data_IF_623450339184
#
_entry.id   IF_623450339184
#
_cell.length_a   1.000
_cell.length_b   1.000
_cell.length_c   1.000
_cell.angle_alpha   90.00
_cell.angle_beta   90.00
_cell.angle_gamma   90.00
#
_symmetry.space_group_name_H-M   'P 1'
#
loop_
_entity.id
_entity.type
_entity.pdbx_description
1 polymer ?
#
# COMPACT_ATOMS: atom_id res chain seq x y z
N UNK A 1 -9.39 7.41 -12.67
CA UNK A 1 -8.93 6.96 -14.31
C UNK A 1 -8.12 7.94 -14.96
N UNK A 2 -7.96 9.25 -15.27
CA UNK A 2 -7.22 9.65 -16.04
C UNK A 2 -5.74 9.62 -15.07
N UNK A 3 -6.08 10.46 -13.94
CA UNK A 3 -4.44 10.22 -13.52
C UNK A 3 -3.64 9.17 -13.24
N UNK A 4 -4.37 7.83 -13.36
CA UNK A 4 -3.80 6.47 -13.14
C UNK A 4 -3.19 6.15 -14.72
N UNK A 5 -4.10 6.86 -15.92
CA UNK A 5 -2.96 6.64 -17.14
C UNK A 5 -2.25 7.48 -16.85
N UNK A 6 -1.93 8.83 -16.06
CA UNK A 6 -0.72 10.05 -16.03
C UNK A 6 0.01 9.38 -14.99
N UNK A 7 -0.36 8.47 -14.29
CA UNK A 7 0.74 8.01 -13.34
C UNK A 7 1.52 6.21 -13.64
N UNK A 8 0.95 5.76 -15.12
CA UNK A 8 1.32 4.82 -15.69
C UNK A 8 2.23 5.64 -16.73
N UNK A 9 1.86 6.54 -17.79
CA UNK A 9 3.13 7.07 -18.41
C UNK A 9 4.38 7.54 -17.93
N UNK A 10 4.11 8.16 -16.08
CA UNK A 10 5.11 9.23 -15.55
C UNK A 10 6.27 7.61 -15.02
N UNK A 11 5.72 6.76 -14.93
CA UNK A 11 6.15 5.13 -14.23
C UNK A 11 7.30 4.95 -15.12
N UNK A 12 6.58 5.16 -16.95
CA UNK A 12 7.64 4.78 -18.09
C UNK A 12 8.58 5.86 -18.72
N UNK A 13 8.13 7.07 -18.01
CA UNK A 13 9.43 8.19 -18.04
C UNK A 13 10.71 7.81 -17.13
N UNK A 14 10.29 7.56 -16.16
CA UNK A 14 10.71 7.25 -14.59
C UNK A 14 11.90 5.58 -15.03
N UNK A 15 11.28 4.86 -15.86
CA UNK A 15 11.87 3.71 -16.20
C UNK A 15 13.19 4.05 -17.34
N UNK A 16 12.68 4.82 -18.52
CA UNK A 16 13.40 5.41 -19.39
C UNK A 16 14.69 5.71 -18.75
N UNK A 17 14.13 6.86 -17.87
CA UNK A 17 15.50 7.27 -16.43
C UNK A 17 16.39 6.87 -16.46
N UNK A 18 16.19 5.74 -15.83
CA UNK A 18 16.99 4.53 -15.22
C UNK A 18 17.82 3.73 -16.16
N UNK A 19 16.92 3.21 -17.57
CA UNK A 19 17.38 2.78 -18.43
C UNK A 19 18.53 3.66 -19.34
N UNK A 20 18.47 4.80 -19.67
CA UNK A 20 19.10 5.46 -20.38
C UNK A 20 20.35 5.99 -20.17
N UNK A 21 21.24 5.72 -19.22
CA UNK A 21 22.16 6.16 -18.25
C UNK A 21 23.53 5.65 -19.02
N UNK A 22 23.72 4.74 -19.78
CA UNK A 22 24.45 4.27 -20.69
C UNK A 22 24.85 4.73 -21.88
N UNK A 23 24.55 5.69 -22.44
CA UNK A 23 24.42 6.41 -23.60
C UNK A 23 24.71 8.21 -23.63
N UNK A 24 25.87 8.39 -22.57
CA UNK A 24 26.26 10.22 -22.57
C UNK A 24 26.66 10.81 -23.25
N UNK A 25 26.61 10.53 -24.81
CA UNK A 25 27.73 10.83 -25.74
C UNK A 25 27.72 11.96 -26.27
N UNK A 26 26.77 12.87 -26.31
CA UNK A 26 26.54 13.80 -27.31
C UNK A 26 25.80 15.02 -26.65
N UNK A 27 24.58 14.69 -25.70
CA UNK A 27 23.99 15.83 -24.92
C UNK A 27 24.11 16.12 -23.47
N UNK A 28 24.29 17.62 -23.49
CA UNK A 28 24.41 17.81 -21.70
C UNK A 28 23.17 17.25 -21.22
N UNK A 29 23.73 16.93 -20.06
CA UNK A 29 23.22 16.58 -18.62
C UNK A 29 21.82 17.54 -18.44
N UNK A 30 22.31 18.83 -18.67
CA UNK A 30 21.08 19.70 -18.31
C UNK A 30 20.03 19.60 -19.34
N UNK A 31 20.09 19.41 -20.92
CA UNK A 31 19.53 19.10 -21.51
C UNK A 31 18.77 18.04 -21.62
N UNK A 32 19.16 16.66 -21.18
CA UNK A 32 18.30 16.19 -20.55
C UNK A 32 17.72 16.02 -19.86
N UNK A 33 17.71 16.18 -18.79
CA UNK A 33 16.93 16.43 -17.87
C UNK A 33 16.10 17.67 -18.05
N UNK A 34 15.87 18.83 -18.81
CA UNK A 34 15.00 19.62 -19.13
C UNK A 34 14.15 19.39 -20.29
N UNK A 35 14.45 17.68 -21.12
CA UNK A 35 13.64 17.29 -21.94
C UNK A 35 12.85 16.50 -21.22
N UNK A 36 13.42 15.42 -19.76
CA UNK A 36 12.11 15.21 -18.97
C UNK A 36 11.34 15.56 -18.35
N UNK A 37 11.52 16.89 -17.64
CA UNK A 37 10.67 17.49 -16.97
C UNK A 37 8.95 18.05 -17.93
N UNK A 38 9.84 18.27 -19.22
CA UNK A 38 9.19 19.13 -20.15
C UNK A 38 8.29 18.09 -20.77
N UNK A 39 8.72 16.34 -20.74
CA UNK A 39 7.80 15.55 -20.99
C UNK A 39 6.82 14.89 -20.32
N UNK A 40 6.70 15.54 -18.80
CA UNK A 40 6.04 15.40 -17.86
C UNK A 40 4.78 16.71 -18.16
N UNK A 41 5.30 17.39 -17.79
CA UNK A 41 4.54 18.45 -18.52
C UNK A 41 3.40 18.24 -19.88
N UNK A 42 4.12 17.87 -20.82
CA UNK A 42 3.11 17.19 -21.98
C UNK A 42 2.16 16.38 -21.66
N UNK A 43 2.71 15.24 -21.04
CA UNK A 43 1.78 14.36 -20.47
C UNK A 43 0.27 14.80 -19.62
N UNK A 44 0.58 15.72 -18.71
CA UNK A 44 -0.44 16.50 -18.29
C UNK A 44 -1.43 17.65 -19.25
N UNK A 45 -0.76 18.36 -20.00
CA UNK A 45 -1.34 18.74 -20.97
C UNK A 45 -1.96 18.02 -22.58
N UNK A 46 -1.14 16.52 -22.47
CA UNK A 46 -2.10 15.60 -23.38
C UNK A 46 -3.62 15.09 -23.11
N UNK A 47 -3.64 14.87 -21.55
CA UNK A 47 -4.79 14.37 -21.00
C UNK A 47 -5.67 15.79 -20.89
N UNK A 48 -5.53 17.18 -20.56
CA UNK A 48 -6.08 17.98 -20.17
C UNK A 48 -7.28 18.13 -20.82
N UNK A 49 -7.69 17.82 -22.09
CA UNK A 49 -9.08 18.14 -23.34
C UNK A 49 -9.87 17.41 -22.57
N UNK A 50 -9.53 15.72 -21.90
CA UNK A 50 -10.28 14.88 -21.46
C UNK A 50 -10.90 15.23 -20.22
N UNK A 51 -10.48 16.03 -18.97
CA UNK A 51 -10.57 16.14 -18.20
C UNK A 51 -11.99 17.69 -18.46
N UNK A 52 -11.34 18.71 -19.45
CA UNK A 52 -11.96 19.46 -19.86
C UNK A 52 -13.61 19.20 -20.06
N UNK A 53 -13.48 18.29 -20.92
CA UNK A 53 -14.74 17.93 -21.51
C UNK A 53 -15.82 17.19 -20.91
N UNK A 54 -14.96 17.05 -19.57
CA UNK A 54 -16.28 16.62 -18.55
C UNK A 54 -16.66 17.87 -17.74
N UNK A 55 -15.57 18.72 -17.73
CA UNK A 55 -16.07 19.68 -16.38
C UNK A 55 -16.96 21.09 -17.75
N UNK A 56 -16.69 21.07 -18.81
CA UNK A 56 -17.98 21.64 -19.65
C UNK A 56 -18.97 21.32 -19.87
N UNK A 57 -19.07 20.02 -19.90
CA UNK A 57 -20.88 19.02 -19.42
C UNK A 57 -21.19 19.81 -21.14
N UNK A 58 -20.59 19.78 -22.23
CA UNK A 58 -21.41 20.62 -22.69
C UNK A 58 -21.46 19.38 -24.31
N UNK A 59 -22.58 19.12 -25.28
CA UNK A 59 -23.03 17.80 -26.28
C UNK A 59 -21.63 18.14 -27.18
N UNK A 60 -20.84 19.07 -27.32
CA UNK A 60 -20.13 19.23 -28.42
C UNK A 60 -18.64 18.97 -27.67
N UNK A 61 -18.61 19.04 -26.27
CA UNK A 61 -17.17 19.04 -25.62
C UNK A 61 -17.28 17.42 -25.15
N UNK A 62 -18.55 16.83 -25.11
CA UNK A 62 -18.42 15.75 -24.71
C UNK A 62 -18.22 14.91 -26.19
N UNK A 63 -18.85 15.34 -27.15
CA UNK A 63 -18.64 14.46 -28.73
C UNK A 63 -17.03 14.76 -28.98
N UNK A 64 -16.18 15.21 -29.20
CA UNK A 64 -15.53 15.26 -29.20
C UNK A 64 -13.81 15.01 -28.47
N UNK A 65 -14.38 14.92 -26.96
CA UNK A 65 -14.30 14.21 -25.82
C UNK A 65 -13.71 12.34 -26.01
N UNK A 66 -15.41 12.35 -27.05
CA UNK A 66 -15.38 10.64 -26.78
C UNK A 66 -14.47 10.44 -28.50
N UNK A 67 -14.66 10.91 -29.43
CA UNK A 67 -13.64 11.00 -30.59
C UNK A 67 -12.27 10.83 -29.91
N UNK A 68 -11.63 11.93 -29.31
CA UNK A 68 -10.37 11.70 -28.56
C UNK A 68 -10.03 10.53 -27.98
N UNK A 69 -10.68 9.76 -26.51
CA UNK A 69 -10.62 8.92 -26.00
C UNK A 69 -10.59 7.82 -27.12
N UNK A 70 -11.75 7.20 -28.29
CA UNK A 70 -11.42 6.48 -29.24
C UNK A 70 -10.48 6.46 -29.71
N UNK A 71 -9.63 7.53 -30.61
CA UNK A 71 -8.57 7.56 -30.86
C UNK A 71 -7.58 6.82 -30.06
N UNK A 72 -7.11 7.72 -28.88
CA UNK A 72 -6.53 7.12 -27.91
C UNK A 72 -6.76 5.47 -27.52
N UNK A 73 -7.05 4.82 -26.84
CA UNK A 73 -7.57 3.86 -27.04
C UNK A 73 -7.03 3.07 -28.35
N UNK A 74 -7.84 3.57 -29.32
CA UNK A 74 -7.73 2.26 -30.89
C UNK A 74 -5.97 2.53 -31.04
N UNK A 75 -5.06 3.79 -30.56
CA UNK A 75 -3.72 4.06 -31.17
C UNK A 75 -2.78 2.91 -29.98
N UNK A 76 -3.29 2.77 -28.78
CA UNK A 76 -2.81 2.13 -27.97
C UNK A 76 -2.83 0.62 -28.23
N UNK A 77 -4.15 0.14 -28.38
CA UNK A 77 -4.51 -1.08 -29.06
C UNK A 77 -3.54 -1.75 -30.17
N UNK A 78 -3.94 -0.70 -31.38
CA UNK A 78 -2.84 -0.90 -32.13
C UNK A 78 -1.43 -0.96 -32.19
N UNK A 79 -0.68 -0.27 -30.93
CA UNK A 79 0.95 0.04 -30.78
C UNK A 79 1.04 -1.63 -30.17
N UNK A 80 0.21 -2.07 -29.36
CA UNK A 80 0.33 -3.18 -28.47
C UNK A 80 0.08 -4.66 -29.34
N UNK A 81 -0.93 -4.10 -30.30
CA UNK A 81 -1.29 -5.46 -31.53
C UNK A 81 -0.06 -5.57 -32.32
N UNK A 82 0.99 -4.44 -32.77
CA UNK A 82 2.04 -4.57 -33.72
C UNK A 82 3.32 -5.70 -32.54
N UNK A 83 3.21 -5.95 -31.42
CA UNK A 83 3.77 -6.94 -30.82
C UNK A 83 5.16 -6.62 -30.51
N UNK A 84 5.63 -4.99 -29.97
CA UNK A 84 6.76 -5.02 -29.95
C UNK A 84 7.34 -4.98 -28.55
N UNK A 85 7.42 -6.18 -27.98
CA UNK A 85 7.40 -6.12 -26.31
C UNK A 85 8.78 -5.02 -25.87
N UNK A 86 8.18 -4.63 -24.80
CA UNK A 86 9.19 -3.63 -24.07
C UNK A 86 10.38 -4.35 -23.08
N UNK A 87 9.96 -5.30 -23.29
CA UNK A 87 10.62 -6.39 -22.73
C UNK A 87 12.10 -7.12 -23.49
N UNK A 88 11.49 -6.94 -24.60
CA UNK A 88 12.46 -7.36 -25.57
C UNK A 88 13.53 -6.49 -25.48
N UNK A 89 14.85 -7.06 -25.54
CA UNK A 89 16.21 -6.26 -25.41
C UNK A 89 16.59 -5.55 -26.95
N UNK A 90 16.51 -4.14 -26.39
CA UNK A 90 16.74 -3.45 -27.99
C UNK A 90 17.77 -3.89 -28.79
N UNK A 91 18.19 -4.13 -30.05
CA UNK A 91 19.72 -4.29 -30.32
C UNK A 91 20.80 -3.68 -30.15
N UNK A 92 20.59 -2.28 -29.32
CA UNK A 92 21.81 -1.93 -29.02
C UNK A 92 22.13 -2.35 -27.66
N UNK A 93 21.19 -3.12 -26.91
CA UNK A 93 21.79 -3.77 -25.56
C UNK A 93 22.35 -4.94 -25.96
N UNK A 94 21.99 -5.91 -26.84
CA UNK A 94 22.36 -7.03 -27.35
C UNK A 94 24.14 -6.93 -27.74
N UNK A 95 23.94 -5.27 -28.59
CA UNK A 95 25.01 -5.26 -29.35
C UNK A 95 26.54 -5.05 -28.06
N UNK A 96 25.78 -4.82 -26.89
CA UNK A 96 26.87 -3.90 -25.72
C UNK A 96 26.85 -4.76 -24.66
N UNK A 97 26.04 -5.79 -24.75
CA UNK A 97 26.44 -7.24 -23.68
C UNK A 97 27.19 -8.47 -23.96
N UNK A 98 28.59 -7.79 -24.14
CA UNK A 98 29.44 -8.95 -24.41
C UNK A 98 28.98 -10.27 -23.59
N UNK A 99 28.25 -10.26 -22.83
CA UNK A 99 28.21 -11.41 -21.59
C UNK A 99 27.04 -11.74 -22.49
N UNK A 100 26.38 -12.46 -23.53
CA UNK A 100 25.66 -13.61 -24.23
C UNK A 100 25.19 -14.39 -23.19
N UNK A 101 25.43 -14.16 -21.94
CA UNK A 101 25.01 -15.49 -20.78
C UNK A 101 23.64 -15.29 -20.07
N UNK A 102 23.45 -13.70 -19.96
CA UNK A 102 22.71 -13.12 -18.92
C UNK A 102 21.57 -12.83 -19.70
N UNK A 103 21.60 -12.28 -21.21
CA UNK A 103 20.29 -12.78 -21.99
C UNK A 103 19.49 -13.62 -21.82
N UNK A 104 20.70 -14.95 -22.70
CA UNK A 104 19.98 -16.46 -22.20
C UNK A 104 19.39 -16.65 -21.05
N UNK A 105 19.81 -16.53 -20.01
CA UNK A 105 19.28 -16.91 -18.74
C UNK A 105 17.79 -15.79 -18.53
N UNK A 106 17.52 -14.99 -18.83
CA UNK A 106 16.58 -14.04 -18.82
C UNK A 106 15.57 -14.73 -20.18
N UNK A 107 15.73 -14.80 -21.03
CA UNK A 107 14.92 -15.45 -22.08
C UNK A 107 14.53 -16.87 -21.54
N UNK A 108 15.41 -17.51 -21.34
CA UNK A 108 14.55 -19.06 -20.40
C UNK A 108 14.41 -19.01 -19.15
N UNK A 109 13.93 -17.91 -18.75
CA UNK A 109 13.48 -18.02 -17.48
C UNK A 109 12.13 -16.84 -17.47
N UNK A 110 11.56 -16.36 -18.79
CA UNK A 110 10.52 -15.87 -19.10
C UNK A 110 9.53 -16.86 -20.01
N UNK A 111 10.38 -18.06 -20.93
CA UNK A 111 10.04 -18.78 -21.17
C UNK A 111 10.06 -18.06 -23.17
N UNK A 112 9.08 -18.74 -23.77
CA UNK A 112 9.06 -18.73 -25.10
C UNK A 112 8.42 -17.11 -25.27
N UNK A 113 8.36 -16.35 -26.66
CA UNK A 113 7.46 -15.28 -27.17
C UNK A 113 6.22 -15.24 -26.67
N UNK A 114 5.30 -15.91 -26.46
CA UNK A 114 4.32 -16.54 -25.79
C UNK A 114 4.02 -15.59 -24.62
N UNK A 115 4.82 -16.23 -23.53
CA UNK A 115 4.68 -15.80 -22.19
C UNK A 115 5.41 -14.28 -21.99
N UNK A 116 6.22 -13.86 -22.41
CA UNK A 116 6.40 -12.50 -22.13
C UNK A 116 5.45 -11.48 -23.15
N UNK A 117 4.32 -12.00 -23.87
CA UNK A 117 3.34 -11.36 -24.21
C UNK A 117 2.30 -11.43 -23.41
N UNK A 118 1.83 -12.67 -22.53
CA UNK A 118 1.54 -12.54 -21.80
C UNK A 118 1.92 -11.77 -20.53
N UNK A 119 3.00 -11.83 -20.12
CA UNK A 119 3.30 -10.84 -19.17
C UNK A 119 3.33 -9.63 -19.23
N UNK A 120 3.35 -9.03 -20.72
CA UNK A 120 3.57 -8.05 -20.94
C UNK A 120 1.57 -7.37 -20.98
N UNK A 121 0.78 -7.98 -21.55
CA UNK A 121 0.02 -7.65 -21.45
C UNK A 121 -0.81 -7.87 -20.04
N UNK A 122 -0.40 -8.58 -19.35
CA UNK A 122 -0.92 -8.85 -17.35
C UNK A 122 -0.26 -7.24 -16.94
N UNK A 123 0.90 -6.80 -17.52
CA UNK A 123 1.14 -4.97 -17.43
C UNK A 123 0.55 -4.32 -17.55
N UNK A 124 -0.37 -4.27 -18.80
CA UNK A 124 -1.03 -3.11 -19.81
C UNK A 124 -2.86 -3.14 -19.10
N UNK A 125 -2.74 -4.54 -18.85
CA UNK A 125 -4.50 -4.61 -18.27
C UNK A 125 -4.95 -3.23 -17.49
N UNK A 126 -4.38 -2.82 -16.42
CA UNK A 126 -4.45 -1.85 -15.29
C UNK A 126 -5.29 -0.42 -16.65
N UNK A 127 -4.06 -0.48 -17.92
CA UNK A 127 -4.26 0.91 -18.06
C UNK A 127 -5.26 0.74 -19.53
N UNK A 128 -5.49 -0.82 -19.73
CA UNK A 128 -6.70 -1.05 -20.86
C UNK A 128 -8.55 -0.80 -19.97
N UNK A 129 -7.87 -1.20 -18.70
CA UNK A 129 -9.44 -1.09 -17.96
C UNK A 129 -9.70 0.31 -17.87
N UNK A 130 -8.53 1.42 -17.52
CA UNK A 130 -9.01 2.70 -17.37
C UNK A 130 -9.55 3.31 -18.40
N UNK A 131 -8.55 2.80 -19.83
CA UNK A 131 -9.26 3.70 -21.13
C UNK A 131 -10.75 3.40 -21.65
N UNK A 132 -10.68 2.08 -21.37
CA UNK A 132 -11.79 1.33 -21.78
C UNK A 132 -13.23 2.02 -21.18
N UNK A 133 -12.78 2.25 -19.79
CA UNK A 133 -14.26 2.84 -19.04
C UNK A 133 -14.03 3.77 -19.57
N UNK A 134 -13.18 4.96 -19.56
CA UNK A 134 -13.20 6.31 -20.12
C UNK A 134 -14.19 6.20 -21.06
N UNK A 135 -14.00 5.11 -22.26
CA UNK A 135 -14.07 5.26 -23.94
C UNK A 135 -15.71 4.38 -23.47
N UNK A 136 -16.06 4.17 -23.03
CA UNK A 136 -17.67 4.01 -22.32
C UNK A 136 -18.29 4.72 -21.37
N UNK A 137 -18.00 5.33 -20.71
CA UNK A 137 -18.43 6.62 -19.79
C UNK A 137 -18.55 7.67 -20.68
N UNK A 138 -18.08 8.57 -20.98
CA UNK A 138 -18.27 9.41 -22.46
C UNK A 138 -19.04 9.32 -23.23
N UNK A 139 -19.04 8.53 -23.98
CA UNK A 139 -20.78 8.12 -24.83
C UNK A 139 -21.45 7.96 -24.14
N UNK A 140 -21.52 7.64 -22.92
CA UNK A 140 -22.77 7.24 -21.90
C UNK A 140 -23.39 9.09 -21.57
N UNK A 141 -22.82 9.34 -21.21
CA UNK A 141 -22.85 11.09 -20.95
C UNK A 141 -23.08 12.03 -21.61
N UNK A 142 -22.71 11.71 -22.91
CA UNK A 142 -23.22 12.51 -24.28
C UNK A 142 -24.83 11.98 -24.35
N UNK A 143 -24.85 10.44 -24.48
CA UNK A 143 -26.11 9.93 -24.86
C UNK A 143 -27.31 10.68 -24.16
N UNK A 144 -26.63 10.65 -22.38
CA UNK A 144 -27.84 11.01 -21.41
C UNK A 144 -28.06 12.38 -21.53
N UNK A 145 -27.06 13.06 -21.93
CA UNK A 145 -27.25 14.90 -21.93
C UNK A 145 -28.19 15.25 -23.42
N UNK A 146 -28.06 14.12 -24.32
CA UNK A 146 -29.14 15.01 -25.49
C UNK A 146 -30.16 14.01 -25.13
N UNK A 147 -30.49 12.94 -24.16
CA UNK A 147 -32.05 12.55 -24.37
C UNK A 147 -32.54 13.64 -23.30
N UNK A 148 -31.47 13.95 -21.99
CA UNK A 148 -32.35 14.80 -20.95
C UNK A 148 -33.16 16.09 -21.35
N UNK A 149 -31.77 16.89 -22.38
CA UNK A 149 -31.88 18.17 -22.33
C UNK A 149 -32.02 19.00 -21.33
N UNK A 150 -31.65 18.74 -19.99
CA UNK A 150 -31.42 19.61 -19.16
C UNK A 150 -30.11 19.99 -18.73
N UNK A 151 -30.33 21.34 -18.38
CA UNK A 151 -29.20 22.22 -17.80
C UNK A 151 -28.57 21.46 -16.82
N UNK A 152 -27.12 21.80 -16.84
CA UNK A 152 -26.16 21.17 -15.48
C UNK A 152 -26.78 21.69 -14.26
N UNK A 153 -26.94 22.94 -14.17
CA UNK A 153 -27.80 23.57 -12.63
C UNK A 153 -28.81 22.74 -12.00
N UNK A 154 -30.17 22.14 -13.12
CA UNK A 154 -31.14 21.48 -13.02
C UNK A 154 -30.89 20.63 -12.28
N UNK A 155 -29.82 19.79 -13.03
CA UNK A 155 -29.53 18.45 -13.06
C UNK A 155 -28.78 18.24 -11.62
N UNK A 156 -28.57 18.81 -11.52
CA UNK A 156 -27.23 19.09 -9.79
C UNK A 156 -28.42 19.52 -8.92
N UNK A 157 -29.77 20.30 -9.05
CA UNK A 157 -30.92 20.60 -8.01
C UNK A 157 -31.57 19.09 -8.01
N UNK A 158 -31.82 18.72 -9.34
CA UNK A 158 -32.55 17.21 -9.17
C UNK A 158 -32.04 15.98 -9.03
N UNK A 159 -30.46 16.09 -8.85
CA UNK A 159 -29.95 15.18 -7.81
C UNK A 159 -29.74 15.32 -6.61
N UNK A 160 -29.42 16.53 -6.07
CA UNK A 160 -29.71 17.09 -4.23
C UNK A 160 -31.05 16.57 -4.13
N UNK A 161 -31.99 17.01 -4.90
CA UNK A 161 -33.89 17.16 -4.32
C UNK A 161 -33.80 15.59 -4.37
N UNK A 162 -33.34 14.16 -4.78
CA UNK A 162 -34.03 13.07 -4.97
C UNK A 162 -34.00 12.48 -3.36
N UNK A 163 -34.62 11.49 -3.11
CA UNK A 163 -35.03 10.92 -1.78
C UNK A 163 -33.45 10.15 -1.60
N UNK A 164 -32.89 9.52 -2.64
CA UNK A 164 -32.15 8.92 -2.86
C UNK A 164 -30.63 9.65 -3.10
N UNK A 165 -30.65 10.72 -2.89
CA UNK A 165 -29.39 11.34 -2.85
C UNK A 165 -28.59 11.29 -1.28
N UNK A 166 -27.48 11.30 -1.43
CA UNK A 166 -26.58 11.14 -0.37
C UNK A 166 -26.84 12.63 0.57
N UNK A 167 -27.27 13.68 0.09
CA UNK A 167 -27.45 14.88 0.90
C UNK A 167 -28.08 14.77 1.93
N UNK A 168 -29.42 14.13 0.81
CA UNK A 168 -30.84 14.18 1.56
C UNK A 168 -30.86 12.81 3.04
N UNK A 169 -30.12 11.43 2.19
CA UNK A 169 -29.99 10.57 3.17
C UNK A 169 -29.22 10.96 4.71
N UNK A 170 -28.02 12.43 4.24
CA UNK A 170 -27.15 12.77 5.35
C UNK A 170 -28.22 13.52 6.20
N UNK A 171 -29.27 14.25 5.69
CA UNK A 171 -29.86 15.24 6.20
C UNK A 171 -30.66 14.44 7.16
N UNK A 172 -31.31 13.15 6.43
CA UNK A 172 -32.40 12.43 7.05
C UNK A 172 -31.63 11.67 8.62
N UNK A 173 -30.04 11.42 8.32
CA UNK A 173 -29.62 10.55 8.94
C UNK A 173 -29.13 11.35 10.46
N UNK A 174 -29.21 12.90 10.19
CA UNK A 174 -29.08 13.57 11.06
C UNK A 174 -30.10 14.31 12.15
N UNK A 175 -31.41 14.41 11.70
CA UNK A 175 -32.83 14.53 12.10
C UNK A 175 -33.51 12.74 12.96
N UNK A 176 -33.09 12.41 12.21
CA UNK A 176 -33.52 10.69 12.70
C UNK A 176 -32.78 11.07 14.39
N UNK A 177 -34.24 10.13 15.10
CA UNK A 177 -33.61 9.82 16.42
C UNK A 177 -33.01 8.89 16.69
N UNK A 178 -31.84 9.15 17.65
CA UNK A 178 -30.85 7.83 18.11
C UNK A 178 -31.65 6.64 18.36
N UNK A 179 -33.00 6.51 19.04
CA UNK A 179 -33.95 5.58 18.85
C UNK A 179 -34.77 4.86 17.44
N UNK A 180 -34.21 5.54 16.87
CA UNK A 180 -35.07 5.50 15.19
C UNK A 180 -33.77 4.82 14.40
N UNK A 181 -32.47 4.44 14.69
CA UNK A 181 -31.75 3.73 14.25
C UNK A 181 -31.29 2.34 14.76
N UNK A 182 -32.25 2.08 14.11
CA UNK A 182 -32.96 0.39 13.87
C UNK A 182 -31.39 0.17 13.10
N UNK A 183 -30.55 -0.77 13.76
CA UNK A 183 -29.35 -1.41 13.63
C UNK A 183 -29.67 -2.37 12.90
N UNK A 184 -30.70 -1.94 10.61
CA UNK A 184 -30.30 -2.77 9.89
C UNK A 184 -29.14 -3.50 9.21
N UNK A 185 -28.40 -4.10 10.18
CA UNK A 185 -27.12 -4.10 10.05
C UNK A 185 -26.74 -5.79 9.77
N UNK A 186 -27.37 -6.06 8.55
CA UNK A 186 -27.46 -7.53 8.02
C UNK A 186 -26.23 -8.52 8.86
N UNK A 187 -27.16 -9.72 9.62
CA UNK A 187 -26.27 -10.61 10.51
C UNK A 187 -24.94 -11.33 10.01
N UNK A 188 -24.35 -11.34 8.20
CA UNK A 188 -23.90 -11.67 7.50
C UNK A 188 -22.40 -10.31 7.91
N UNK A 189 -22.82 -8.98 8.02
CA UNK A 189 -21.33 -8.46 8.20
C UNK A 189 -20.72 -8.54 9.68
N UNK A 190 -20.73 -9.65 10.59
CA UNK A 190 -20.32 -9.81 11.64
C UNK A 190 -19.25 -10.75 11.21
N UNK A 191 -18.89 -11.59 10.17
CA UNK A 191 -17.85 -11.96 9.81
C UNK A 191 -16.50 -11.59 9.41
N UNK A 192 -16.99 -10.59 8.35
CA UNK A 192 -15.93 -10.00 8.10
C UNK A 192 -15.99 -8.58 9.13
N UNK A 193 -14.45 -8.45 10.36
CA UNK A 193 -14.67 -7.39 11.01
C UNK A 193 -14.73 -5.90 10.56
N UNK A 194 -15.85 -5.12 10.92
CA UNK A 194 -15.71 -3.49 10.66
C UNK A 194 -14.40 -3.04 11.12
N UNK A 195 -13.29 -3.91 10.50
CA UNK A 195 -12.60 -2.97 11.71
C UNK A 195 -11.37 -2.45 10.54
N UNK A 196 -11.76 -1.92 9.55
CA UNK A 196 -10.96 -1.07 8.36
C UNK A 196 -12.13 -0.15 7.85
N UNK A 197 -12.47 -0.64 7.54
CA UNK A 197 -13.85 0.37 6.99
C UNK A 197 -15.54 -0.47 6.30
N UNK A 198 -16.36 0.23 7.04
CA UNK A 198 -17.63 0.10 6.97
C UNK A 198 -18.42 1.13 6.47
N UNK A 199 -19.11 0.29 4.68
CA UNK A 199 -19.22 1.84 3.83
C UNK A 199 -20.39 2.24 4.58
N UNK A 200 -21.10 3.14 3.63
CA UNK A 200 -21.38 4.17 4.63
C UNK A 200 -22.67 4.92 3.36
N UNK A 201 -23.65 4.67 3.48
CA UNK A 201 -24.39 5.32 2.03
C UNK A 201 -24.98 6.59 2.36
N UNK A 202 -24.80 7.42 3.24
CA UNK A 202 -24.47 8.87 3.36
C UNK A 202 -23.69 9.73 3.59
N UNK A 203 -22.59 8.95 2.81
CA UNK A 203 -20.88 9.96 2.76
C UNK A 203 -19.94 9.43 1.58
N UNK A 204 -20.05 10.50 0.61
CA UNK A 204 -18.94 10.34 -0.19
C UNK A 204 -17.69 10.86 -0.33
N UNK A 205 -16.60 10.39 -0.55
CA UNK A 205 -15.10 11.01 -0.32
C UNK A 205 -15.82 12.00 -1.56
N UNK A 206 -14.58 13.19 -1.49
CA UNK A 206 -13.99 14.29 -2.59
C UNK A 206 -13.69 13.38 -3.45
N UNK A 207 -14.02 13.52 -5.08
CA UNK A 207 -13.65 13.08 -6.08
C UNK A 207 -12.06 12.97 -6.04
N UNK A 208 -11.12 14.42 -5.63
CA UNK A 208 -9.92 14.37 -5.44
C UNK A 208 -9.28 13.18 -4.51
N UNK A 209 -9.64 12.80 -3.21
CA UNK A 209 -9.44 11.73 -2.96
C UNK A 209 -9.51 10.45 -3.55
N UNK A 210 -10.66 10.29 -3.73
CA UNK A 210 -11.13 9.06 -5.23
C UNK A 210 -9.91 9.06 -6.13
N UNK A 211 -9.42 10.32 -6.33
CA UNK A 211 -8.55 10.01 -8.21
C UNK A 211 -7.35 9.78 -7.39
N UNK A 212 -6.58 10.15 -6.08
CA UNK A 212 -5.70 10.19 -5.76
C UNK A 212 -5.12 8.83 -4.95
N UNK A 213 -5.99 8.33 -4.40
CA UNK A 213 -6.30 6.62 -4.33
C UNK A 213 -6.34 5.90 -5.12
N UNK A 214 -7.20 5.91 -6.71
CA UNK A 214 -7.22 4.99 -7.28
C UNK A 214 -5.83 4.93 -8.13
N UNK A 215 -5.11 6.38 -8.81
CA UNK A 215 -3.96 6.47 -8.78
C UNK A 215 -3.09 5.92 -8.22
N UNK A 216 -3.09 5.69 -6.82
CA UNK A 216 -1.60 5.36 -5.61
C UNK A 216 -1.94 3.64 -5.88
N UNK A 217 -3.36 2.92 -6.04
CA UNK A 217 -3.55 1.63 -6.04
C UNK A 217 -2.93 0.85 -7.54
N UNK A 218 -2.95 2.11 -8.46
CA UNK A 218 -2.52 1.30 -9.77
C UNK A 218 -0.99 1.64 -10.02
N UNK A 219 -0.56 2.85 -9.21
CA UNK A 219 1.45 2.91 -9.35
C UNK A 219 1.51 1.73 -8.76
N UNK A 220 1.07 1.53 -7.29
CA UNK A 220 1.21 0.14 -6.40
C UNK A 220 1.16 -1.15 -7.10
N UNK A 221 0.32 -1.52 -7.74
CA UNK A 221 0.39 -2.31 -8.69
C UNK A 221 1.16 -2.56 -9.35
N UNK A 222 1.33 -1.24 -10.40
CA UNK A 222 3.09 -1.86 -11.53
C UNK A 222 4.27 -1.30 -10.91
N UNK A 223 4.38 -0.74 -9.99
CA UNK A 223 5.79 -1.09 -9.06
C UNK A 223 5.54 -2.54 -8.66
N UNK A 224 4.86 -3.11 -7.87
CA UNK A 224 4.78 -4.31 -7.68
C UNK A 224 5.06 -5.16 -8.65
N UNK A 225 4.53 -5.27 -9.95
CA UNK A 225 4.60 -6.15 -11.17
C UNK A 225 5.92 -5.83 -11.62
N UNK A 226 6.54 -4.86 -11.69
CA UNK A 226 7.63 -4.43 -12.42
C UNK A 226 9.02 -5.08 -11.13
N UNK A 227 8.89 -5.04 -10.23
CA UNK A 227 9.41 -5.46 -9.14
C UNK A 227 9.46 -6.83 -9.03
N UNK A 228 8.41 -7.92 -9.03
CA UNK A 228 8.51 -9.01 -9.91
C UNK A 228 8.88 -9.31 -10.91
N UNK A 229 8.93 -8.69 -11.75
CA UNK A 229 9.56 -8.84 -12.96
C UNK A 229 11.23 -9.01 -13.02
N UNK A 230 11.41 -7.42 -13.25
CA UNK A 230 13.05 -7.17 -12.92
C UNK A 230 13.86 -7.75 -12.06
N UNK A 231 13.13 -8.17 -10.50
CA UNK A 231 14.14 -8.96 -9.80
C UNK A 231 14.53 -10.28 -9.98
N UNK A 232 13.13 -11.03 -10.07
CA UNK A 232 13.20 -12.56 -9.71
C UNK A 232 14.19 -13.13 -10.73
N UNK A 233 14.46 -12.73 -11.69
CA UNK A 233 15.19 -13.28 -12.41
C UNK A 233 17.03 -13.09 -12.17
N UNK A 234 17.32 -11.90 -11.11
CA UNK A 234 18.63 -11.37 -10.94
C UNK A 234 18.56 -12.32 -9.50
N UNK A 235 17.35 -12.75 -8.68
CA UNK A 235 17.62 -13.35 -7.79
C UNK A 235 18.37 -15.13 -8.09
N UNK A 236 18.41 -15.60 -9.01
CA UNK A 236 18.65 -16.88 -9.52
C UNK A 236 20.26 -16.34 -9.46
N UNK A 237 20.78 -15.71 -10.26
CA UNK A 237 22.11 -15.12 -10.69
C UNK A 237 22.83 -14.40 -9.26
N UNK A 238 22.04 -14.10 -8.45
CA UNK A 238 22.60 -13.77 -6.96
C UNK A 238 22.82 -15.01 -6.13
N UNK A 239 21.99 -15.96 -5.81
CA UNK A 239 22.12 -17.21 -5.28
C UNK A 239 22.71 -18.12 -5.53
N UNK A 240 23.28 -18.02 -7.22
CA UNK A 240 24.35 -18.68 -8.03
C UNK A 240 26.12 -17.65 -7.13
N UNK A 241 25.90 -16.59 -7.50
CA UNK A 241 27.24 -15.73 -6.74
C UNK A 241 27.13 -16.06 -4.83
N UNK A 242 26.33 -15.75 -4.48
CA UNK A 242 26.55 -16.49 -2.94
C UNK A 242 26.89 -17.94 -2.90
N UNK A 243 26.41 -18.79 -3.68
CA UNK A 243 26.54 -20.15 -3.28
C UNK A 243 28.30 -20.15 -3.86
N UNK A 244 28.80 -19.37 -4.89
CA UNK A 244 30.13 -19.83 -5.25
C UNK A 244 31.12 -19.11 -3.84
N UNK A 245 30.48 -17.61 -3.30
CA UNK A 245 31.34 -17.01 -2.69
C UNK A 245 31.44 -18.20 -1.33
N UNK A 246 30.54 -18.98 -1.26
CA UNK A 246 30.56 -19.92 0.01
C UNK A 246 31.53 -21.09 0.17
N UNK A 247 31.38 -21.87 -1.40
CA UNK A 247 31.93 -22.88 -2.01
C UNK A 247 33.64 -22.10 -1.68
N UNK A 248 34.08 -21.03 -2.39
CA UNK A 248 35.51 -20.25 -1.90
C UNK A 248 35.74 -19.83 -0.42
N UNK A 249 34.94 -19.76 0.25
CA UNK A 249 35.28 -19.62 1.58
C UNK A 249 35.30 -20.24 2.46
N UNK A 250 34.59 -22.00 2.11
CA UNK A 250 35.16 -23.60 2.49
C UNK A 250 36.26 -23.88 2.21
N UNK A 251 36.41 -23.38 1.24
CA UNK A 251 38.09 -23.99 0.99
C UNK A 251 39.65 -23.28 1.71
N UNK A 252 39.12 -22.04 1.97
CA UNK A 252 39.91 -21.24 2.68
C UNK A 252 39.59 -21.69 3.97
N UNK A 253 38.85 -22.44 4.83
CA UNK A 253 38.67 -22.89 6.10
C UNK A 253 39.99 -24.50 5.87
N UNK A 254 39.73 -25.09 5.13
CA UNK A 254 40.09 -26.38 5.01
C UNK A 254 41.50 -26.68 5.08
N UNK A 255 42.53 -25.62 4.80
CA UNK A 255 43.62 -26.17 4.42
C UNK A 255 44.80 -26.14 5.36
N UNK A 256 44.39 -26.39 6.71
CA UNK A 256 45.57 -26.34 8.08
C UNK A 256 45.47 -27.61 8.74
N UNK A 257 45.10 -28.68 8.20
CA UNK A 257 44.85 -29.74 9.27
C UNK A 257 45.06 -31.26 8.49
N UNK A 258 45.01 -31.56 7.04
CA UNK A 258 44.76 -33.04 6.86
C UNK A 258 45.62 -33.07 5.23
N UNK A 259 47.07 -32.43 5.51
CA UNK A 259 47.83 -32.95 4.27
C UNK A 259 48.65 -34.15 4.12
N UNK A 260 48.36 -34.91 4.80
CA UNK A 260 49.12 -36.43 4.81
C UNK A 260 48.12 -38.00 4.44
N UNK A 261 46.97 -37.74 4.11
CA UNK A 261 46.10 -38.83 3.76
C UNK A 261 45.06 -39.41 3.40
N UNK A 262 44.55 -38.98 2.06
CA UNK A 262 43.92 -40.02 1.02
C UNK A 262 43.89 -39.55 -0.51
N UNK A 263 44.85 -40.46 -1.17
CA UNK A 263 44.78 -40.00 -3.24
C UNK A 263 43.88 -40.67 -3.17
N UNK A 264 42.57 -41.32 -3.05
CA UNK A 264 41.45 -42.06 -3.40
C UNK A 264 40.23 -42.59 -3.65
N UNK A 265 39.32 -41.65 -4.65
CA UNK A 265 37.90 -41.05 -5.21
C UNK A 265 37.48 -40.18 -4.58
N UNK A 266 37.57 -39.27 -5.38
CA UNK A 266 36.68 -37.95 -5.57
C UNK A 266 35.15 -38.06 -5.50
N UNK A 267 34.38 -38.80 -4.38
CA UNK A 267 32.79 -38.90 -4.80
C UNK A 267 32.48 -37.15 -4.47
N UNK A 268 31.67 -36.84 -5.55
CA UNK A 268 31.45 -35.03 -5.04
C UNK A 268 30.57 -35.05 -3.60
N UNK A 269 31.06 -34.32 -2.88
CA UNK A 269 31.03 -34.51 -1.60
C UNK A 269 30.09 -33.14 -1.69
N UNK A 270 28.65 -33.24 -1.68
CA UNK A 270 27.64 -32.18 -2.17
C UNK A 270 28.16 -31.30 -0.64
N UNK A 271 28.41 -30.18 -0.94
CA UNK A 271 28.50 -28.63 -0.73
C UNK A 271 28.04 -28.65 1.18
N UNK A 272 28.10 -28.91 2.33
CA UNK A 272 27.82 -28.86 3.43
C UNK A 272 27.24 -27.99 3.81
N UNK A 273 26.76 -26.66 2.87
CA UNK A 273 25.97 -25.85 3.38
C UNK A 273 24.71 -25.36 2.38
N UNK A 274 24.22 -25.92 1.69
CA UNK A 274 22.73 -25.70 0.86
C UNK A 274 22.57 -24.18 0.88
N UNK A 275 22.71 -23.09 0.62
CA UNK A 275 21.94 -21.41 0.38
C UNK A 275 20.68 -21.66 -0.24
N UNK A 276 19.73 -21.42 0.75
CA UNK A 276 18.26 -21.14 0.75
C UNK A 276 17.66 -20.52 -0.99
N UNK A 277 16.79 -20.90 -1.14
CA UNK A 277 16.11 -20.34 -2.54
C UNK A 277 15.07 -19.45 -2.02
N UNK A 278 16.15 -17.99 -2.78
CA UNK A 278 15.90 -16.79 -2.28
C UNK A 278 14.70 -16.64 -3.12
N UNK A 279 14.15 -16.75 -3.81
CA UNK A 279 12.65 -16.69 -4.55
C UNK A 279 11.62 -16.30 -4.03
N UNK A 280 11.35 -17.70 -3.05
CA UNK A 280 10.57 -17.86 -2.32
C UNK A 280 10.17 -16.72 -1.20
N UNK A 281 11.39 -16.69 -0.67
CA UNK A 281 11.03 -15.42 0.61
C UNK A 281 11.06 -14.47 0.09
N UNK A 282 11.59 -14.24 -0.92
CA UNK A 282 11.25 -12.68 -1.76
C UNK A 282 9.47 -12.74 -2.58
N UNK A 283 9.22 -13.48 -2.80
CA UNK A 283 7.69 -13.78 -3.44
C UNK A 283 6.88 -13.49 -2.37
N UNK A 284 7.07 -14.11 -1.26
CA UNK A 284 6.39 -14.02 0.44
C UNK A 284 6.73 -12.36 0.50
N UNK A 285 7.54 -11.56 0.46
CA UNK A 285 8.19 -10.37 1.35
C UNK A 285 6.66 -9.12 0.20
N UNK A 286 7.00 -9.94 -1.19
CA UNK A 286 6.42 -8.79 -1.76
C UNK A 286 4.80 -8.96 -1.76
N UNK A 287 4.20 -10.36 -1.46
CA UNK A 287 2.92 -10.17 -0.99
C UNK A 287 2.62 -9.63 0.27
N UNK A 288 3.05 -10.04 1.29
CA UNK A 288 3.04 -9.21 2.50
C UNK A 288 3.07 -7.92 2.58
N UNK A 289 4.14 -7.35 1.87
CA UNK A 289 4.37 -6.12 1.45
C UNK A 289 2.74 -5.26 0.61
N UNK A 290 2.64 -5.87 -0.04
CA UNK A 290 1.13 -4.97 -0.81
C UNK A 290 0.16 -5.44 0.20
N UNK A 291 -0.31 -6.74 0.56
CA UNK A 291 -1.49 -6.45 1.54
C UNK A 291 -1.40 -5.44 2.59
N UNK A 292 0.09 -4.98 3.38
CA UNK A 292 0.39 -4.08 4.41
C UNK A 292 -0.44 -2.84 3.82
N UNK A 293 0.21 -2.41 2.97
CA UNK A 293 -0.01 -0.99 1.93
C UNK A 293 -1.41 -0.96 1.25
N UNK A 294 -2.37 -2.10 1.13
CA UNK A 294 -3.64 -2.15 1.10
C UNK A 294 -4.60 -1.98 2.11
N UNK A 295 -3.91 -2.45 3.53
CA UNK A 295 -4.72 -2.69 4.55
C UNK A 295 -4.16 -0.79 5.27
N UNK A 296 -2.99 -0.68 4.67
CA UNK A 296 -2.91 1.30 5.61
C UNK A 296 -3.74 2.05 4.65
N UNK A 297 -3.87 1.83 3.63
CA UNK A 297 -4.57 2.78 2.47
C UNK A 297 -5.78 2.88 2.88
N UNK A 298 -6.63 1.86 3.07
CA UNK A 298 -8.13 1.93 3.72
C UNK A 298 -8.37 2.13 5.24
N UNK A 299 -6.97 1.31 6.20
CA UNK A 299 -7.29 2.54 7.43
C UNK A 299 -7.15 3.91 7.19
N UNK A 300 -6.12 4.73 6.46
CA UNK A 300 -6.12 6.02 5.87
C UNK A 300 -7.62 6.47 5.60
N UNK A 301 -8.02 5.61 4.55
CA UNK A 301 -9.75 6.23 4.06
C UNK A 301 -10.70 6.46 4.87
N UNK A 302 -10.41 5.34 5.70
CA UNK A 302 -11.54 5.45 6.87
C UNK A 302 -11.08 6.70 7.90
N UNK A 303 -10.17 6.63 8.25
CA UNK A 303 -9.54 7.95 9.42
C UNK A 303 -10.05 9.29 8.42
N UNK A 304 -9.35 9.57 7.20
CA UNK A 304 -9.88 11.03 6.62
C UNK A 304 -11.19 11.08 6.58
N UNK A 305 -12.06 9.92 6.38
CA UNK A 305 -13.88 10.09 6.53
C UNK A 305 -13.82 10.37 8.10
N UNK A 306 -13.79 9.95 8.93
CA UNK A 306 -13.73 10.21 10.19
C UNK A 306 -13.59 11.89 10.52
N UNK A 307 -12.43 12.43 10.08
CA UNK A 307 -11.58 13.86 10.28
C UNK A 307 -12.64 14.51 8.96
N UNK A 308 -13.22 14.00 8.03
CA UNK A 308 -13.90 14.84 7.02
C UNK A 308 -15.08 14.88 8.24
N UNK A 309 -16.25 14.39 8.67
CA UNK A 309 -17.41 14.04 9.57
C UNK A 309 -16.99 14.59 10.54
N UNK A 310 -15.87 14.83 11.52
CA UNK A 310 -15.99 15.44 12.26
C UNK A 310 -15.75 17.68 11.76
N UNK A 311 -15.13 17.41 10.95
CA UNK A 311 -14.98 18.87 10.22
C UNK A 311 -16.38 19.77 10.29
N UNK A 312 -17.17 18.67 9.37
CA UNK A 312 -18.70 18.65 9.21
C UNK A 312 -19.83 19.35 10.57
N UNK A 313 -19.12 18.64 11.18
CA UNK A 313 -19.77 18.77 13.03
C UNK A 313 -19.40 20.58 13.37
N UNK A 314 -18.27 21.22 12.64
CA UNK A 314 -17.64 22.40 13.71
C UNK A 314 -16.49 21.73 14.33
N UNK A 315 -16.47 19.99 14.76
CA UNK A 315 -15.83 19.70 15.98
C UNK A 315 -14.23 19.39 15.86
N UNK A 316 -13.23 21.11 16.22
CA UNK A 316 -12.16 21.23 16.17
C UNK A 316 -11.77 20.37 17.42
N UNK A 317 -11.69 19.08 17.85
CA UNK A 317 -11.06 18.76 18.58
C UNK A 317 -9.79 17.82 17.99
N UNK A 318 -9.58 17.50 17.33
CA UNK A 318 -8.39 16.48 16.61
C UNK A 318 -8.01 17.41 15.79
N UNK A 319 -8.75 18.96 14.76
CA UNK A 319 -8.13 19.53 13.60
C UNK A 319 -7.50 20.51 14.21
N UNK A 320 -6.06 20.82 14.30
CA UNK A 320 -5.39 21.85 14.94
C UNK A 320 -6.24 23.37 13.76
N UNK A 321 -6.66 24.24 14.86
CA UNK A 321 -7.52 25.24 14.15
C UNK A 321 -7.00 26.20 13.50
N UNK A 322 -7.32 26.48 11.64
CA UNK A 322 -6.66 27.19 10.94
C UNK A 322 -6.33 28.74 11.42
N UNK A 323 -4.79 28.98 11.49
CA UNK A 323 -4.72 30.44 11.73
C UNK A 323 -4.10 31.04 10.20
N UNK A 324 -5.06 32.56 10.34
CA UNK A 324 -5.19 33.37 8.79
C UNK A 324 -3.62 33.58 8.18
N UNK A 325 -2.89 33.72 8.81
CA UNK A 325 -1.74 34.27 8.36
C UNK A 325 -1.42 32.44 7.47
N UNK A 326 -1.87 31.62 7.88
CA UNK A 326 -1.24 30.31 7.14
C UNK A 326 -1.88 30.28 5.90
N UNK A 327 -2.94 30.59 5.30
CA UNK A 327 -4.03 30.48 4.48
C UNK A 327 -3.34 30.08 3.33
N UNK A 328 -2.43 30.80 2.72
CA UNK A 328 -1.52 30.56 1.37
C UNK A 328 -0.90 29.15 1.58
N UNK A 329 -0.34 28.98 2.62
CA UNK A 329 0.25 27.22 2.92
C UNK A 329 -0.45 26.87 3.21
N UNK A 330 -1.80 26.56 3.16
CA UNK A 330 -3.06 25.51 3.48
C UNK A 330 -3.51 25.43 2.07
N UNK A 331 -3.46 26.32 0.84
CA UNK A 331 -3.92 26.05 -0.60
C UNK A 331 -2.51 25.63 -1.19
N UNK A 332 -1.37 25.75 -0.75
CA UNK A 332 -0.36 25.61 -1.67
C UNK A 332 -0.25 23.83 -1.54
N UNK A 333 -0.37 23.54 0.09
CA UNK A 333 0.03 22.19 0.41
C UNK A 333 -1.30 21.31 0.38
N UNK A 334 -2.94 21.76 -0.33
CA UNK A 334 -4.24 21.27 -0.77
C UNK A 334 -3.39 20.96 -2.34
N UNK A 335 -3.12 21.67 -2.98
CA UNK A 335 -2.38 21.64 -4.42
C UNK A 335 -1.60 20.53 -4.63
N UNK A 336 -0.36 20.17 -3.55
CA UNK A 336 0.51 19.37 -3.72
C UNK A 336 0.61 18.19 -2.59
N UNK A 337 -0.86 18.00 -2.25
CA UNK A 337 -1.37 17.13 -1.41
C UNK A 337 -1.22 15.07 -1.80
N UNK A 338 -1.79 15.44 -3.12
CA UNK A 338 -1.89 14.50 -4.35
C UNK A 338 -0.50 13.56 -4.56
N UNK A 339 0.51 14.69 -4.88
CA UNK A 339 2.26 13.99 -4.92
C UNK A 339 2.58 13.73 -3.78
N UNK A 340 2.77 14.44 -2.65
CA UNK A 340 2.89 14.30 -1.65
C UNK A 340 2.85 13.10 -0.98
N UNK A 341 1.37 12.41 -0.96
CA UNK A 341 0.56 11.71 -1.25
C UNK A 341 1.00 10.42 -1.58
N UNK A 342 1.39 10.19 -2.52
CA UNK A 342 1.19 9.63 -3.39
C UNK A 342 3.51 8.82 -3.10
N UNK A 343 4.04 10.00 -3.17
CA UNK A 343 5.77 9.86 -3.17
C UNK A 343 5.70 9.26 -1.92
N UNK A 344 5.23 9.56 -0.73
CA UNK A 344 5.42 8.80 0.57
C UNK A 344 4.93 7.14 0.79
N UNK A 345 3.86 7.31 0.01
CA UNK A 345 3.16 5.81 -0.33
C UNK A 345 4.20 5.06 -0.82
N UNK A 346 5.11 5.52 -2.20
CA UNK A 346 5.84 4.41 -2.75
C UNK A 346 7.22 4.60 -2.08
N UNK A 347 7.65 5.47 -1.06
CA UNK A 347 8.59 5.41 -0.01
C UNK A 347 8.43 4.16 0.78
N UNK A 348 7.27 4.15 1.27
CA UNK A 348 6.97 3.48 2.24
C UNK A 348 6.73 2.09 1.92
N UNK A 349 6.51 2.01 0.56
CA UNK A 349 6.46 0.56 -0.22
C UNK A 349 7.77 -0.20 -0.34
N UNK A 350 9.18 0.53 -0.73
CA UNK A 350 10.19 0.31 -0.66
C UNK A 350 10.75 0.02 0.59
N UNK A 351 10.79 0.51 1.72
CA UNK A 351 10.91 0.12 2.92
C UNK A 351 10.36 -1.00 3.71
N UNK A 352 8.76 -1.13 3.24
CA UNK A 352 8.35 -2.43 3.85
C UNK A 352 8.94 -3.33 3.31
N UNK A 353 9.07 -3.15 1.70
CA UNK A 353 9.63 -4.12 0.80
C UNK A 353 10.55 -5.08 1.44
N UNK A 354 11.61 -3.86 1.88
CA UNK A 354 13.49 -4.23 2.03
C UNK A 354 13.40 -4.93 3.38
N UNK A 355 12.16 -4.30 4.18
CA UNK A 355 12.05 -5.03 5.31
C UNK A 355 11.66 -6.81 5.79
N UNK A 356 10.72 -6.20 4.75
CA UNK A 356 10.03 -7.59 4.43
C UNK A 356 11.00 -8.89 4.29
N UNK A 357 11.30 -8.71 3.07
CA UNK A 357 12.37 -9.43 2.46
C UNK A 357 13.09 -9.68 3.24
N UNK A 358 14.39 -9.03 4.21
CA UNK A 358 15.48 -9.54 5.40
C UNK A 358 14.59 -10.10 6.20
N UNK A 359 13.59 -9.93 6.85
CA UNK A 359 12.52 -10.96 7.77
C UNK A 359 12.34 -12.26 7.20
N UNK A 360 11.99 -12.23 5.56
CA UNK A 360 11.56 -13.66 5.11
C UNK A 360 12.61 -14.82 4.43
N UNK A 361 13.73 -14.34 4.54
CA UNK A 361 15.06 -14.42 4.09
C UNK A 361 15.70 -14.99 5.19
N UNK A 362 15.71 -13.97 6.60
CA UNK A 362 15.98 -14.72 7.82
C UNK A 362 15.22 -15.85 8.58
N UNK A 363 13.94 -15.91 7.74
CA UNK A 363 12.96 -16.91 8.74
C UNK A 363 13.39 -18.37 7.42
N UNK A 364 13.77 -18.28 6.00
CA UNK A 364 13.94 -19.27 5.39
C UNK A 364 15.47 -19.98 5.78
N UNK A 365 16.23 -19.34 6.13
CA UNK A 365 17.29 -19.43 6.32
C UNK A 365 17.61 -20.54 7.94
N UNK A 366 16.76 -19.66 8.59
CA UNK A 366 16.16 -20.47 9.76
C UNK A 366 15.87 -21.88 9.67
N UNK A 367 14.81 -22.29 8.38
CA UNK A 367 14.15 -23.45 8.35
C UNK A 367 14.85 -24.41 7.28
N UNK A 368 16.31 -24.10 6.70
CA UNK A 368 17.39 -24.63 5.62
C UNK A 368 18.57 -25.31 6.43
N UNK A 369 19.11 -24.56 7.27
CA UNK A 369 20.11 -24.80 8.47
C UNK A 369 19.95 -25.79 9.29
N UNK A 370 18.61 -26.11 9.39
CA UNK A 370 17.82 -26.63 10.18
C UNK A 370 18.02 -26.69 11.36
N UNK A 371 18.54 -25.37 12.03
CA UNK A 371 18.69 -24.74 12.79
C UNK A 371 17.47 -24.29 14.50
N UNK A 372 16.32 -25.67 13.89
CA UNK A 372 14.93 -26.09 14.15
C UNK A 372 15.42 -26.38 16.05
N UNK A 373 16.48 -26.72 15.98
CA UNK A 373 16.79 -26.73 17.72
C UNK A 373 17.13 -25.80 18.34
N UNK A 374 17.39 -24.63 17.57
CA UNK A 374 18.00 -23.53 17.87
C UNK A 374 16.38 -22.23 18.37
N UNK A 375 15.46 -22.69 17.40
CA UNK A 375 14.54 -21.87 17.41
C UNK A 375 13.66 -22.63 18.42
N UNK A 376 13.14 -23.83 18.47
CA UNK A 376 12.27 -24.66 19.09
C UNK A 376 13.54 -23.98 20.70
N UNK A 377 14.53 -24.06 20.91
CA UNK A 377 14.93 -23.47 22.42
C UNK A 377 14.28 -22.04 22.26
N UNK A 378 14.37 -21.47 21.76
CA UNK A 378 14.46 -20.30 21.69
C UNK A 378 12.29 -20.03 22.17
N UNK A 379 11.70 -20.82 21.26
CA UNK A 379 10.20 -20.84 21.01
C UNK A 379 10.27 -21.63 22.73
N UNK A 380 10.66 -22.74 23.45
CA UNK A 380 10.35 -22.88 24.18
C UNK A 380 10.50 -22.55 25.49
N UNK A 381 11.37 -21.48 25.24
CA UNK A 381 11.72 -20.12 26.59
C UNK A 381 10.88 -19.28 26.60
N UNK A 382 10.69 -18.89 25.40
CA UNK A 382 9.36 -17.60 24.90
C UNK A 382 7.91 -17.64 25.19
N UNK A 383 7.54 -19.20 25.03
CA UNK A 383 6.06 -19.59 24.86
C UNK A 383 5.67 -19.73 26.09
N UNK A 384 6.08 -20.11 27.32
CA UNK A 384 5.94 -20.37 28.68
C UNK A 384 5.92 -18.76 29.65
N UNK A 385 6.45 -17.92 29.06
CA UNK A 385 6.93 -16.73 29.30
C UNK A 385 5.80 -15.66 28.84
N UNK A 386 5.35 -15.89 27.68
CA UNK A 386 4.42 -14.90 26.99
C UNK A 386 3.05 -15.91 27.54
N UNK A 387 2.80 -17.13 27.70
CA UNK A 387 1.77 -18.00 28.22
C UNK A 387 1.18 -17.43 29.22
N UNK A 388 2.18 -17.34 30.20
CA UNK A 388 1.95 -16.81 31.80
C UNK A 388 1.76 -15.35 31.65
N UNK A 389 2.27 -14.74 30.63
CA UNK A 389 1.86 -13.27 30.87
C UNK A 389 0.73 -12.79 30.80
N UNK A 390 0.49 -13.92 29.34
CA UNK A 390 -1.31 -13.71 29.16
C UNK A 390 -2.37 -14.21 29.98
N UNK A 391 -2.17 -15.44 30.74
CA UNK A 391 -3.11 -15.90 31.70
C UNK A 391 -3.09 -15.51 33.01
N UNK A 392 -2.07 -14.88 33.14
CA UNK A 392 -1.82 -13.13 34.30
C UNK A 392 -3.06 -11.86 33.85
N UNK A 393 -2.78 -11.59 33.01
CA UNK A 393 -3.42 -10.60 31.94
C UNK A 393 -5.49 -11.40 31.94
N UNK A 394 -5.65 -12.46 31.56
CA UNK A 394 -7.25 -12.66 31.07
C UNK A 394 -7.22 -13.08 32.73
N UNK A 395 -6.90 -13.56 34.19
CA UNK A 395 -6.91 -14.05 35.24
C UNK A 395 -7.24 -12.89 36.35
N UNK A 396 -6.30 -11.64 35.79
CA UNK A 396 -6.85 -10.28 36.38
C UNK A 396 -7.73 -9.95 35.90
N UNK A 397 -8.39 -10.00 34.80
CA UNK A 397 -9.82 -9.21 33.93
C UNK A 397 -10.68 -10.01 34.59
N UNK A 398 -10.63 -11.37 34.92
CA UNK A 398 -11.85 -12.45 35.47
C UNK A 398 -12.06 -11.51 37.06
N UNK A 399 -10.52 -11.75 37.73
CA UNK A 399 -11.01 -11.59 39.17
C UNK A 399 -11.35 -10.03 39.19
N UNK A 400 -10.88 -9.21 38.53
CA UNK A 400 -11.67 -7.77 38.14
C UNK A 400 -13.04 -7.90 37.82
N UNK A 401 -13.30 -8.81 36.75
CA UNK A 401 -14.95 -8.39 36.63
C UNK A 401 -15.61 -9.47 37.61
N UNK A 402 -15.41 -10.43 37.93
CA UNK A 402 -16.05 -11.18 38.57
C UNK A 402 -16.03 -10.82 40.72
N UNK A 403 -14.81 -10.56 41.30
CA UNK A 403 -14.55 -10.35 42.51
C UNK A 403 -14.56 -9.33 42.91
N UNK A 404 -13.88 -7.90 42.35
CA UNK A 404 -13.51 -6.74 42.39
C UNK A 404 -14.93 -5.67 42.27
N UNK A 405 -15.75 -5.91 41.18
CA UNK A 405 -16.49 -5.13 40.67
C UNK A 405 -17.77 -5.79 40.78
N UNK A 406 -19.10 -5.15 40.83
CA UNK A 406 -19.86 -5.33 41.43
C UNK A 406 -20.87 -5.52 40.45
N UNK A 407 -22.04 -6.59 39.95
CA UNK A 407 -22.51 -6.78 38.90
C UNK A 407 -21.72 -7.23 38.07
N UNK A 408 -20.55 -7.96 37.96
CA UNK A 408 -19.82 -8.84 36.97
C UNK A 408 -19.37 -7.11 36.28
N UNK A 409 -19.34 -6.17 36.42
CA UNK A 409 -18.83 -5.35 35.54
C UNK A 409 -19.85 -4.01 35.50
N UNK A 410 -21.40 -4.34 35.27
CA UNK A 410 -22.26 -3.28 35.34
C UNK A 410 -21.95 -2.05 35.62
N UNK A 411 -21.61 -2.22 36.57
CA UNK A 411 -21.41 -0.99 37.59
C UNK A 411 -19.61 -0.82 38.25
N UNK A 412 -18.69 0.44 37.88
CA UNK A 412 -17.65 0.43 38.63
C UNK A 412 -17.75 1.07 40.31
N UNK A 413 -18.57 0.19 40.67
CA UNK A 413 -18.62 0.14 42.22
C UNK A 413 -17.85 -1.10 42.77
N UNK A 414 -16.92 -0.72 43.90
CA UNK A 414 -15.94 -2.04 43.74
C UNK A 414 -16.75 -2.80 45.48
N UNK A 415 -17.15 -4.12 45.34
CA UNK A 415 -17.64 -4.53 46.36
C UNK A 415 -16.24 -4.62 47.47
N UNK A 416 -15.43 -5.34 47.15
CA UNK A 416 -14.93 -5.79 48.27
C UNK A 416 -13.33 -5.09 48.37
N UNK A 417 -13.46 -3.64 48.96
CA UNK A 417 -12.25 -2.81 49.01
C UNK A 417 -11.02 -3.60 49.94
N UNK A 418 -11.49 -4.23 50.53
CA UNK A 418 -9.91 -4.81 51.65
C UNK A 418 -9.27 -5.95 51.19
N UNK A 419 -10.28 -6.50 50.04
CA UNK A 419 -9.13 -7.86 49.00
C UNK A 419 -8.14 -6.85 47.89
N UNK A 420 -8.91 -5.81 47.54
CA UNK A 420 -8.44 -5.08 46.51
C UNK A 420 -6.79 -4.53 47.35
N UNK A 421 -6.75 -4.38 48.48
CA UNK A 421 -6.03 -4.17 49.12
C UNK A 421 -4.34 -4.80 49.60
N UNK A 422 -4.93 -6.02 49.58
CA UNK A 422 -3.92 -7.06 49.65
C UNK A 422 -3.48 -7.67 48.43
N UNK A 423 -4.02 -7.84 47.57
CA UNK A 423 -3.84 -7.99 45.92
C UNK A 423 -2.07 -7.40 45.29
N UNK A 424 -1.64 -6.04 45.47
CA UNK A 424 -0.79 -5.31 44.81
C UNK A 424 0.48 -6.22 45.11
N UNK A 425 0.33 -6.45 46.21
CA UNK A 425 1.57 -7.77 46.69
C UNK A 425 1.64 -9.10 45.59
N UNK A 426 0.62 -9.54 44.95
CA UNK A 426 0.52 -10.68 44.07
C UNK A 426 1.02 -9.91 42.62
N UNK A 427 0.46 -8.81 42.25
CA UNK A 427 1.35 -7.80 41.47
C UNK A 427 2.53 -7.25 41.39
N UNK A 428 3.50 -8.02 41.96
CA UNK A 428 5.25 -7.43 42.03
C UNK A 428 5.74 -7.78 40.73
N UNK A 429 5.21 -9.06 39.79
CA UNK A 429 5.33 -9.41 39.05
C UNK A 429 4.72 -8.52 37.50
N UNK A 430 4.14 -7.46 37.73
CA UNK A 430 3.85 -6.00 37.05
C UNK A 430 5.03 -5.63 36.54
N UNK A 431 6.47 -5.49 37.13
CA UNK A 431 7.75 -4.67 36.40
C UNK A 431 7.84 -5.33 35.12
N UNK A 432 7.88 -6.58 35.24
CA UNK A 432 7.51 -7.23 33.27
C UNK A 432 6.40 -6.90 32.67
N UNK A 433 5.64 -6.66 32.68
CA UNK A 433 4.43 -6.38 32.48
C UNK A 433 4.14 -4.67 31.82
N UNK A 434 5.02 -3.92 33.30
CA UNK A 434 4.88 -2.44 32.63
C UNK A 434 6.59 -2.51 32.02
N UNK A 435 6.95 -2.89 31.78
CA UNK A 435 8.25 -2.79 30.85
C UNK A 435 7.85 -3.47 29.23
N UNK A 436 7.03 -5.03 29.41
CA UNK A 436 6.34 -5.01 28.11
C UNK A 436 5.54 -3.83 27.75
N UNK A 437 4.17 -3.35 28.35
CA UNK A 437 4.08 -2.29 28.03
C UNK A 437 4.54 -1.11 27.34
N UNK A 438 5.63 -0.81 28.48
CA UNK A 438 6.49 0.41 27.48
C UNK A 438 7.05 0.10 25.87
N UNK A 439 7.58 -1.22 26.14
CA UNK A 439 7.99 -1.65 24.82
C UNK A 439 6.84 -1.46 24.23
N UNK A 440 5.55 -1.74 24.38
CA UNK A 440 4.76 -2.33 23.52
C UNK A 440 4.12 -0.21 23.17
N UNK A 441 4.49 0.32 23.89
CA UNK A 441 4.03 2.08 23.93
C UNK A 441 5.26 2.59 23.03
N UNK A 442 6.28 1.88 22.99
CA UNK A 442 7.58 2.25 22.06
C UNK A 442 7.00 2.40 20.50
N UNK A 443 6.60 0.83 20.31
CA UNK A 443 6.07 0.60 18.84
C UNK A 443 4.73 0.76 18.97
N UNK A 444 3.77 0.88 19.39
CA UNK A 444 2.38 1.47 18.67
C UNK A 444 2.27 3.15 19.44
N UNK A 445 2.43 4.00 18.41
CA UNK A 445 2.34 5.29 18.36
C UNK A 445 0.86 5.88 19.46
N UNK A 446 1.44 6.24 20.83
CA UNK A 446 0.02 6.45 21.61
C UNK A 446 -0.71 7.05 21.32
N UNK A 447 -1.87 7.17 20.55
CA UNK A 447 -3.17 8.81 20.65
C UNK A 447 -2.57 9.57 21.74
N UNK A 448 -1.97 10.66 21.24
CA UNK A 448 -1.60 11.94 21.78
C UNK A 448 -3.05 12.78 22.88
N UNK A 449 -3.23 12.45 23.80
CA UNK A 449 -4.05 12.97 24.73
C UNK A 449 -4.72 14.21 24.44
N UNK A 450 -5.86 14.55 24.10
CA UNK A 450 -6.30 15.71 24.16
C UNK A 450 -5.76 16.66 25.76
N UNK A 451 -5.53 18.05 24.77
CA UNK A 451 -4.64 18.38 26.03
C UNK A 451 -5.61 19.04 27.17
N UNK A 452 -5.18 18.54 28.24
CA UNK A 452 -5.85 18.40 29.15
C UNK A 452 -5.99 20.05 30.05
N UNK A 453 -5.64 21.09 29.32
CA UNK A 453 -5.06 22.71 30.18
C UNK A 453 -6.40 22.89 29.25
N UNK A 454 -7.28 22.73 28.49
CA UNK A 454 -8.23 23.11 27.98
C UNK A 454 -9.49 22.98 29.30
N UNK A 455 -9.30 21.74 29.48
CA UNK A 455 -10.56 21.66 30.94
C UNK A 455 -10.61 22.35 31.98
N UNK A 456 -8.96 22.80 32.36
CA UNK A 456 -8.58 23.26 33.70
C UNK A 456 -9.06 24.67 33.07
N UNK A 457 -9.26 25.15 31.73
CA UNK A 457 -9.79 26.66 31.72
C UNK A 457 -11.56 26.65 32.07
N UNK A 458 -12.38 25.47 31.83
CA UNK A 458 -13.61 26.01 31.76
C UNK A 458 -13.91 25.76 33.48
N UNK A 459 -13.10 24.96 33.96
CA UNK A 459 -13.23 24.95 35.04
C UNK A 459 -12.99 26.14 35.91
N UNK A 460 -12.47 27.06 35.69
CA UNK A 460 -12.10 28.42 36.43
C UNK A 460 -12.95 29.46 35.56
N UNK A 461 -13.87 29.48 34.90
CA UNK A 461 -15.07 29.80 34.78
C UNK A 461 -16.06 29.48 34.59
N UNK A 462 -16.46 28.87 35.64
CA UNK A 462 -17.27 28.42 36.07
C UNK A 462 -17.32 28.50 37.43
#
# INVERSE_FOLDING_TARGET
MIFAICADELFDIVRRFFSNRSSTNREGIILQYLERILEVVIIGLRYYPLLATVYLDTALALACGTIYAWLDFSITIANQAMCTSDYYFTLDEYNTSDNDSSLIEKLEYYGTDSQLLVLQLCTDIPRFLCLAYVGIKLPALLINQILLKLTREERVILRASQPDSSEMLYLQNLFRSPDQRLCTQHRFGRLIPKWIYEWRDDFYFSARVLCVYSATILLIFFITVQACVQILPTLHSIQKIIQDFFDLLSSFGNTDEDIMFSATESKPTNSQFPVPNLERPYALAVVTTVLIIVVQSLVLLANIRRILLQSFRGDDSEIPRRKPSKYISYATGNMHFAGYFIGYLIWGYILIAVFASLLWISFEALIVYRNAQLLESILKTIIPSLLLINFKAYLNKILAQYVFLQHAGKVLAMKNRRISTASPNLFFADSNFAEYNFRRRLFSPTPTSPNKNLDRKISNQI
#
